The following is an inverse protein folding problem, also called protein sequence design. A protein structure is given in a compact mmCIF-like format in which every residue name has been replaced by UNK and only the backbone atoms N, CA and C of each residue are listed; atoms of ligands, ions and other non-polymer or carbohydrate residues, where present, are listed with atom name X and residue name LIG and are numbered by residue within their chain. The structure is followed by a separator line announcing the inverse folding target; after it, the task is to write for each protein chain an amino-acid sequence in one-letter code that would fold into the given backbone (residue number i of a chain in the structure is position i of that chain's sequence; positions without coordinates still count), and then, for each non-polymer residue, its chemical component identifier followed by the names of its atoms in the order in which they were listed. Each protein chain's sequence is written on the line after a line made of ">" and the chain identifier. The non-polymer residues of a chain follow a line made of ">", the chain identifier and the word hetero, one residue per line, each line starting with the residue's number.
data_IF_819853470566
#
_entry.id   IF_819853470566
#
_cell.length_a   1.000
_cell.length_b   1.000
_cell.length_c   1.000
_cell.angle_alpha   90.00
_cell.angle_beta   90.00
_cell.angle_gamma   90.00
#
_symmetry.space_group_name_H-M   'P 1'
#
loop_
_entity.id
_entity.type
_entity.pdbx_description
1 polymer ?
#
# COMPACT_ATOMS: atom_id res chain seq x y z
N UNK A 1 30.48 -8.90 -34.71
CA UNK A 1 29.63 -9.06 -35.83
C UNK A 1 28.64 -9.97 -36.16
N UNK A 2 27.64 -10.23 -35.39
CA UNK A 2 26.90 -11.13 -35.73
C UNK A 2 25.26 -10.17 -35.90
N UNK A 3 24.85 -10.56 -36.65
CA UNK A 3 23.35 -9.68 -37.55
C UNK A 3 22.14 -9.77 -36.52
N UNK A 4 21.56 -8.53 -36.17
CA UNK A 4 20.58 -8.27 -35.51
C UNK A 4 19.33 -8.13 -37.05
N UNK A 5 19.15 -9.64 -37.42
CA UNK A 5 17.78 -10.62 -37.97
C UNK A 5 17.25 -11.47 -37.80
N UNK A 6 15.82 -11.88 -36.91
CA UNK A 6 15.35 -12.02 -36.98
C UNK A 6 14.10 -12.41 -36.02
N UNK A 7 13.08 -11.18 -35.93
CA UNK A 7 11.35 -11.37 -35.46
C UNK A 7 10.71 -10.32 -36.07
N UNK A 8 10.59 -10.36 -36.62
CA UNK A 8 9.43 -10.04 -37.66
C UNK A 8 8.36 -10.66 -38.11
N UNK A 9 7.51 -11.88 -37.30
CA UNK A 9 6.61 -12.58 -38.01
C UNK A 9 5.24 -11.85 -37.87
N UNK A 10 4.67 -11.88 -38.82
CA UNK A 10 3.12 -10.95 -39.15
C UNK A 10 2.27 -11.20 -38.57
N UNK A 11 2.17 -12.53 -37.33
CA UNK A 11 1.10 -12.57 -36.21
C UNK A 11 1.40 -11.54 -34.99
N UNK A 12 2.21 -10.83 -34.89
CA UNK A 12 1.92 -9.86 -33.70
C UNK A 12 1.25 -8.30 -34.49
N UNK A 13 1.21 -8.32 -35.76
CA UNK A 13 0.46 -7.16 -36.25
C UNK A 13 -1.05 -6.93 -36.39
N UNK A 14 -1.60 -8.03 -35.85
CA UNK A 14 -3.41 -8.00 -35.87
C UNK A 14 -3.74 -7.63 -34.68
N UNK A 15 -3.16 -7.71 -33.42
CA UNK A 15 -3.59 -7.61 -32.11
C UNK A 15 -3.87 -5.99 -32.30
N UNK A 16 -2.42 -4.79 -32.70
CA UNK A 16 -2.81 -3.42 -32.29
C UNK A 16 -3.65 -2.40 -33.46
N UNK A 17 -4.01 -3.34 -33.98
CA UNK A 17 -4.81 -2.72 -35.57
C UNK A 17 -6.59 -3.04 -35.36
N UNK A 18 -7.09 -3.95 -34.04
CA UNK A 18 -8.37 -3.92 -33.58
C UNK A 18 -8.68 -3.24 -32.45
N UNK A 19 -8.34 -2.27 -32.04
CA UNK A 19 -8.30 -1.36 -31.05
C UNK A 19 -9.04 -0.02 -31.38
N UNK A 20 -8.43 0.25 -32.31
CA UNK A 20 -9.38 1.56 -33.07
C UNK A 20 -11.07 1.31 -34.06
N UNK A 21 -10.88 0.69 -34.71
CA UNK A 21 -12.53 0.39 -35.18
C UNK A 21 -13.98 -0.34 -34.57
N UNK A 22 -14.16 -0.26 -32.95
CA UNK A 22 -15.21 -0.96 -32.61
C UNK A 22 -15.84 -0.36 -31.54
N UNK A 23 -16.01 1.41 -31.82
CA UNK A 23 -16.25 2.25 -31.19
C UNK A 23 -18.00 2.32 -32.03
N UNK A 24 -18.99 1.67 -32.11
CA UNK A 24 -20.26 1.81 -32.25
C UNK A 24 -20.78 0.23 -32.32
N UNK A 25 -21.20 -0.56 -31.21
CA UNK A 25 -22.61 -0.94 -30.68
C UNK A 25 -22.40 -2.09 -29.94
N UNK A 26 -23.47 -1.89 -29.19
CA UNK A 26 -23.69 -2.73 -27.89
C UNK A 26 -23.27 -2.17 -26.60
N UNK A 27 -23.94 -1.46 -25.93
CA UNK A 27 -23.83 -1.05 -24.53
C UNK A 27 -25.05 -2.65 -23.79
N UNK A 28 -23.82 -3.41 -23.52
CA UNK A 28 -24.33 -4.64 -22.85
C UNK A 28 -23.67 -4.17 -21.76
N UNK A 29 -24.54 -3.78 -20.60
CA UNK A 29 -24.76 -3.29 -19.18
C UNK A 29 -24.33 -4.71 -18.85
N UNK A 30 -23.36 -4.76 -18.65
CA UNK A 30 -22.37 -6.03 -17.55
C UNK A 30 -22.92 -5.56 -16.52
N UNK A 31 -23.84 -5.76 -15.46
CA UNK A 31 -24.51 -5.93 -14.14
C UNK A 31 -23.03 -5.72 -13.15
N UNK A 32 -22.78 -4.60 -13.01
CA UNK A 32 -22.09 -4.51 -11.85
C UNK A 32 -22.16 -5.62 -10.99
N UNK A 33 -21.10 -6.40 -10.37
CA UNK A 33 -21.28 -7.02 -9.20
C UNK A 33 -21.70 -6.40 -8.04
N UNK A 34 -22.83 -7.03 -7.57
CA UNK A 34 -23.59 -6.84 -6.55
C UNK A 34 -22.92 -5.76 -5.53
N UNK A 35 -23.11 -4.31 -5.65
CA UNK A 35 -22.00 -3.10 -4.15
C UNK A 35 -22.40 -4.20 -3.14
N UNK A 36 -21.39 -4.57 -2.50
CA UNK A 36 -21.53 -5.21 -1.09
C UNK A 36 -22.34 -4.23 -0.37
N UNK A 37 -23.71 -4.39 0.18
CA UNK A 37 -24.57 -3.80 0.79
C UNK A 37 -23.89 -2.78 2.13
N UNK A 38 -24.15 -1.57 2.50
CA UNK A 38 -23.56 -0.53 2.75
C UNK A 38 -23.54 -0.93 4.23
N UNK A 39 -22.18 -1.04 4.66
CA UNK A 39 -21.96 -1.29 6.19
C UNK A 39 -23.23 -0.69 7.09
N UNK A 40 -23.87 -1.21 7.81
CA UNK A 40 -24.91 -1.16 8.61
C UNK A 40 -24.26 -0.14 10.09
N UNK A 41 -24.86 0.68 10.35
CA UNK A 41 -24.04 1.60 11.37
C UNK A 41 -23.74 1.01 12.49
N UNK A 42 -24.48 -0.09 12.79
CA UNK A 42 -23.88 -0.70 14.29
C UNK A 42 -22.63 -1.58 13.84
N UNK A 43 -21.95 -2.11 12.63
CA UNK A 43 -20.79 -2.36 12.13
C UNK A 43 -19.82 -1.26 12.14
N UNK A 44 -20.26 -0.12 11.63
CA UNK A 44 -19.03 1.37 11.78
C UNK A 44 -19.14 1.60 13.11
N UNK A 45 -19.81 0.91 14.13
CA UNK A 45 -19.77 1.11 15.77
C UNK A 45 -18.84 0.30 16.24
N UNK A 46 -18.78 -0.87 15.83
CA UNK A 46 -18.14 -2.13 16.25
C UNK A 46 -16.38 -1.34 16.30
N UNK A 47 -15.96 -1.92 17.60
CA UNK A 47 -14.37 -0.99 18.13
C UNK A 47 -13.68 -2.43 17.77
N UNK A 48 -13.63 -2.74 16.44
CA UNK A 48 -12.41 -3.53 16.10
C UNK A 48 -10.55 -3.09 15.97
N UNK A 49 -10.13 -4.20 16.99
CA UNK A 49 -8.35 -3.74 16.84
C UNK A 49 -7.33 -3.89 15.57
N UNK A 50 -6.92 -2.54 15.18
CA UNK A 50 -6.16 -2.92 14.00
C UNK A 50 -5.23 -3.69 13.96
N UNK A 51 -4.78 -4.21 14.69
CA UNK A 51 -3.66 -5.64 14.78
C UNK A 51 -3.74 -6.28 16.24
N UNK A 52 -4.06 -7.49 15.94
CA UNK A 52 -3.82 -8.71 17.28
C UNK A 52 -2.75 -8.57 17.66
N UNK A 53 -1.51 -8.26 17.46
CA UNK A 53 -0.19 -7.88 18.43
C UNK A 53 -0.11 -6.63 19.19
N UNK A 54 -0.79 -5.59 18.95
CA UNK A 54 -1.20 -4.26 18.92
C UNK A 54 -2.55 -4.34 20.08
N UNK A 55 -3.15 -5.36 20.13
CA UNK A 55 -4.32 -5.35 21.35
C UNK A 55 -3.93 -5.27 22.41
N UNK A 56 -5.54 -4.32 23.05
CA UNK A 56 -5.25 -3.35 24.27
C UNK A 56 -4.48 -2.29 24.03
N UNK A 57 -4.05 -1.71 23.37
CA UNK A 57 -3.38 -0.37 22.85
C UNK A 57 -3.97 0.64 22.53
N UNK A 58 -5.54 0.40 22.25
CA UNK A 58 -6.46 1.60 21.83
C UNK A 58 -6.81 1.75 20.29
N UNK A 59 -5.89 1.03 19.52
CA UNK A 59 -5.94 1.49 18.02
C UNK A 59 -7.14 0.54 17.19
N UNK A 60 -7.89 1.24 17.20
CA UNK A 60 -9.56 0.76 16.04
C UNK A 60 -9.15 1.11 14.76
N UNK A 61 -10.40 0.77 14.19
CA UNK A 61 -10.35 0.16 12.48
C UNK A 61 -10.95 2.13 12.57
N UNK A 62 -10.54 3.26 11.33
CA UNK A 62 -10.99 3.87 11.60
C UNK A 62 -12.49 4.33 10.38
N UNK A 63 -13.00 3.15 10.17
CA UNK A 63 -13.96 2.90 9.48
C UNK A 63 -15.20 4.05 9.84
N UNK A 64 -16.07 4.58 10.93
CA UNK A 64 -16.45 5.71 10.97
C UNK A 64 -16.48 6.56 10.62
N UNK A 65 -14.72 7.20 10.81
CA UNK A 65 -14.57 8.67 10.31
C UNK A 65 -14.41 8.72 8.86
N UNK A 66 -13.83 7.25 8.08
CA UNK A 66 -13.49 7.33 6.69
C UNK A 66 -14.72 7.56 6.50
N UNK A 67 -16.08 7.13 6.42
CA UNK A 67 -17.44 7.23 6.07
C UNK A 67 -17.55 8.64 6.25
N UNK A 68 -17.66 8.81 7.75
CA UNK A 68 -18.01 10.32 7.74
C UNK A 68 -17.50 11.43 6.71
N UNK A 69 -16.18 11.62 6.49
CA UNK A 69 -15.45 12.04 5.54
C UNK A 69 -15.79 11.79 4.22
N UNK A 70 -15.63 10.63 3.70
CA UNK A 70 -16.07 10.36 2.07
C UNK A 70 -17.90 11.14 2.08
N UNK A 71 -19.06 10.96 2.95
CA UNK A 71 -20.28 11.74 2.78
C UNK A 71 -19.82 13.40 2.86
N UNK A 72 -19.26 13.89 3.11
CA UNK A 72 -18.74 15.42 3.04
C UNK A 72 -18.20 15.29 1.75
N UNK A 73 -17.29 14.78 1.08
CA UNK A 73 -16.37 14.86 -0.27
C UNK A 73 -17.36 14.49 -0.84
N UNK A 74 -18.15 13.71 -1.20
CA UNK A 74 -19.35 12.52 -1.92
C UNK A 74 -20.24 14.19 -2.48
N UNK A 75 -20.78 15.18 -1.64
CA UNK A 75 -21.58 15.72 -1.43
C UNK A 75 -21.01 17.17 -2.01
N UNK A 76 -19.19 17.37 -1.94
CA UNK A 76 -18.97 18.64 -2.21
C UNK A 76 -18.48 18.14 -3.97
N UNK A 77 -18.19 17.21 -4.25
CA UNK A 77 -17.52 16.55 -5.62
C UNK A 77 -18.55 16.34 -6.57
N UNK A 78 -19.91 15.91 -6.23
CA UNK A 78 -20.65 15.52 -7.17
C UNK A 78 -20.89 14.85 -7.70
N UNK A 79 -19.92 13.40 -7.54
CA UNK A 79 -19.19 12.73 -8.71
C UNK A 79 -19.18 11.40 -8.21
N UNK A 80 -19.24 10.24 -8.55
CA UNK A 80 -18.34 9.02 -8.43
C UNK A 80 -17.03 8.73 -8.04
N UNK A 81 -16.57 7.99 -7.18
CA UNK A 81 -15.08 8.24 -6.30
C UNK A 81 -14.68 6.48 -6.94
N UNK A 82 -13.46 7.00 -7.30
CA UNK A 82 -12.51 5.38 -7.51
C UNK A 82 -12.69 5.00 -6.17
N UNK A 83 -12.36 3.39 -6.45
CA UNK A 83 -11.75 2.80 -5.37
C UNK A 83 -11.04 3.84 -4.11
N UNK A 84 -9.40 4.02 -4.82
CA UNK A 84 -8.43 4.72 -4.25
C UNK A 84 -8.86 5.79 -3.82
N UNK A 85 -9.64 6.44 -4.56
CA UNK A 85 -10.41 7.89 -3.90
C UNK A 85 -11.14 7.94 -3.25
N UNK A 86 -11.75 6.86 -2.59
CA UNK A 86 -12.41 6.70 -1.65
C UNK A 86 -11.38 6.51 -0.14
N UNK A 87 -10.40 5.79 -0.04
CA UNK A 87 -9.42 5.22 0.68
C UNK A 87 -8.98 6.82 1.02
N UNK A 88 -8.31 7.34 0.12
CA UNK A 88 -7.22 8.57 0.15
C UNK A 88 -8.35 9.78 0.70
N UNK A 89 -9.37 9.93 0.52
CA UNK A 89 -10.17 11.26 0.92
C UNK A 89 -11.33 11.43 1.96
N UNK A 90 -11.00 9.86 1.93
CA UNK A 90 -11.24 8.96 3.68
C UNK A 90 -10.70 9.23 4.85
N UNK A 91 -9.50 9.71 4.67
CA UNK A 91 -8.35 10.10 5.49
C UNK A 91 -8.25 11.60 5.44
N UNK A 92 -9.03 12.87 4.79
CA UNK A 92 -8.43 14.06 4.82
C UNK A 92 -8.71 14.67 6.33
N UNK A 93 -7.65 15.05 6.67
CA UNK A 93 -7.50 16.20 7.41
C UNK A 93 -8.92 17.23 7.55
N UNK A 94 -8.86 17.42 7.33
CA UNK A 94 -10.19 18.71 7.24
C UNK A 94 -10.96 18.64 5.39
N UNK A 95 -12.18 17.43 5.64
CA UNK A 95 -12.79 17.15 4.12
C UNK A 95 -14.11 18.62 3.72
N UNK A 96 -13.74 19.25 4.49
CA UNK A 96 -14.97 20.60 4.49
C UNK A 96 -14.09 21.85 3.37
N UNK A 97 -12.95 21.55 3.55
CA UNK A 97 -12.22 22.95 3.22
C UNK A 97 -11.09 22.95 2.40
N UNK A 98 -10.10 21.75 2.52
CA UNK A 98 -9.43 21.34 1.28
C UNK A 98 -9.52 21.40 -0.05
N UNK A 99 -9.17 21.92 -0.89
CA UNK A 99 -9.44 21.22 -2.47
C UNK A 99 -8.64 20.41 -3.01
N UNK A 100 -9.44 19.28 -3.54
CA UNK A 100 -9.51 18.38 -4.10
C UNK A 100 -8.87 17.85 -5.67
N UNK A 101 -8.44 18.56 -6.04
CA UNK A 101 -8.24 18.50 -7.93
C UNK A 101 -6.83 17.44 -8.01
N UNK A 102 -7.00 15.99 -8.58
CA UNK A 102 -5.69 15.49 -9.06
C UNK A 102 -5.18 16.14 -10.18
N UNK A 103 -4.00 15.92 -9.40
CA UNK A 103 -2.39 16.47 -10.18
C UNK A 103 -2.07 17.74 -10.06
N UNK A 104 -2.89 18.85 -9.05
CA UNK A 104 -2.74 20.23 -9.03
C UNK A 104 -2.92 20.44 -7.28
N UNK A 105 -3.60 20.03 -6.36
CA UNK A 105 -4.01 20.19 -5.02
C UNK A 105 -3.13 19.37 -3.97
N UNK A 106 -2.60 19.73 -3.07
CA UNK A 106 -2.02 18.92 -1.93
C UNK A 106 -2.99 18.63 -1.03
N UNK A 107 -3.22 17.40 -0.56
CA UNK A 107 -4.02 17.03 0.39
C UNK A 107 -3.53 16.76 1.71
N UNK A 108 -3.86 17.14 2.94
CA UNK A 108 -3.63 17.14 4.23
C UNK A 108 -4.16 15.80 4.48
N UNK A 109 -3.74 14.66 4.86
CA UNK A 109 -4.33 13.43 5.21
C UNK A 109 -3.52 12.72 6.70
N UNK A 110 -4.39 11.94 7.09
CA UNK A 110 -3.91 11.30 8.80
C UNK A 110 -4.26 9.89 8.45
N UNK A 111 -2.47 9.48 8.38
CA UNK A 111 -2.16 8.05 8.31
C UNK A 111 -2.48 7.41 9.58
N UNK A 112 -3.33 5.99 8.99
CA UNK A 112 -3.55 5.05 10.33
C UNK A 112 -1.85 4.50 11.02
N UNK A 113 -1.05 4.77 10.18
CA UNK A 113 0.32 3.70 10.67
C UNK A 113 1.41 4.29 10.06
N UNK A 114 2.58 4.11 10.45
CA UNK A 114 3.52 4.35 10.28
C UNK A 114 4.51 2.68 10.21
N UNK A 115 4.99 2.86 9.31
CA UNK A 115 6.60 1.67 9.23
C UNK A 115 7.72 2.05 8.49
N UNK A 116 8.75 1.82 9.54
CA UNK A 116 10.27 2.37 9.52
C UNK A 116 10.89 0.92 9.30
N UNK A 117 11.90 1.10 8.37
CA UNK A 117 13.27 0.10 8.01
C UNK A 117 14.49 0.78 8.84
N UNK A 118 14.96 -0.41 8.83
CA UNK A 118 16.44 0.02 10.15
C UNK A 118 17.11 0.88 9.79
N UNK A 119 17.50 1.39 8.37
CA UNK A 119 18.22 1.82 8.17
C UNK A 119 17.85 3.62 7.98
N UNK A 120 16.60 3.54 7.57
CA UNK A 120 16.48 4.92 7.77
C UNK A 120 15.40 5.35 9.19
N UNK A 121 15.21 4.48 9.84
CA UNK A 121 14.64 4.89 10.89
C UNK A 121 15.10 5.08 12.24
N UNK A 122 16.93 5.25 11.75
CA UNK A 122 17.92 5.68 12.50
C UNK A 122 17.51 7.45 12.44
N UNK A 123 17.42 8.31 11.41
CA UNK A 123 17.20 9.58 11.14
C UNK A 123 15.95 9.99 11.77
N UNK A 124 15.09 8.83 11.40
CA UNK A 124 13.30 9.42 11.48
C UNK A 124 13.07 9.63 12.89
N UNK A 125 13.82 8.76 14.19
CA UNK A 125 13.87 8.40 15.52
C UNK A 125 14.58 9.87 16.20
N UNK A 126 16.03 9.73 15.49
CA UNK A 126 16.90 11.47 15.97
C UNK A 126 16.36 12.79 15.61
N UNK A 127 15.05 12.95 14.44
CA UNK A 127 14.38 13.88 14.67
C UNK A 127 13.45 14.04 15.35
N UNK A 128 12.18 12.57 15.44
CA UNK A 128 11.46 12.87 16.58
C UNK A 128 11.89 12.64 17.98
N UNK A 129 13.06 12.64 18.19
CA UNK A 129 13.23 13.08 19.60
C UNK A 129 13.78 14.41 19.31
N UNK A 130 13.70 15.16 18.89
CA UNK A 130 14.22 16.80 18.71
C UNK A 130 12.76 17.23 18.83
N UNK A 131 11.57 16.67 18.70
CA UNK A 131 10.07 17.43 18.90
C UNK A 131 9.78 17.17 20.32
N UNK A 132 10.34 16.26 21.26
CA UNK A 132 10.43 16.38 22.61
C UNK A 132 9.24 16.01 23.47
N UNK A 133 8.62 15.10 22.23
CA UNK A 133 7.29 14.72 22.30
C UNK A 133 6.85 13.43 23.48
N UNK A 134 6.11 13.03 24.41
CA UNK A 134 6.77 11.60 25.22
C UNK A 134 6.33 10.32 24.69
N UNK A 135 5.76 10.37 23.23
CA UNK A 135 5.19 8.89 22.32
C UNK A 135 4.85 9.11 21.63
N UNK A 136 4.95 8.32 20.58
CA UNK A 136 4.40 8.87 18.64
C UNK A 136 2.95 8.58 18.78
N UNK A 137 2.28 9.64 17.95
CA UNK A 137 0.42 10.33 18.13
C UNK A 137 -0.01 8.56 16.97
N UNK A 138 0.55 8.15 16.13
CA UNK A 138 0.04 7.49 15.29
C UNK A 138 0.93 5.86 15.46
N UNK A 139 -0.26 4.49 15.60
CA UNK A 139 0.72 3.59 15.46
C UNK A 139 2.07 3.54 14.83
N UNK A 140 2.80 2.91 15.33
CA UNK A 140 4.32 2.73 14.63
C UNK A 140 5.14 2.12 14.85
N UNK A 141 5.57 1.12 13.90
CA UNK A 141 6.64 0.32 13.93
C UNK A 141 7.82 0.46 13.49
N UNK A 142 8.95 -0.23 14.17
CA UNK A 142 10.30 -0.45 13.44
C UNK A 142 10.66 -1.90 12.82
N UNK A 143 11.40 -2.16 11.74
CA UNK A 143 12.01 -3.53 11.52
C UNK A 143 12.99 -3.63 10.85
N UNK A 144 13.99 -4.26 11.79
CA UNK A 144 15.48 -4.62 11.03
C UNK A 144 15.52 -5.63 10.37
N UNK A 145 15.25 -5.40 8.90
CA UNK A 145 15.60 -6.50 8.03
C UNK A 145 16.45 -5.93 6.60
N UNK A 146 16.78 -4.33 6.27
CA UNK A 146 18.01 -3.80 5.59
C UNK A 146 19.23 -4.13 5.65
N UNK A 147 19.59 -4.27 7.20
CA UNK A 147 21.16 -4.14 7.72
C UNK A 147 21.75 -5.47 7.77
N UNK A 148 21.27 -7.16 7.17
CA UNK A 148 21.32 -8.34 7.22
C UNK A 148 21.93 -8.49 5.71
N UNK A 149 22.92 -8.69 5.37
CA UNK A 149 23.63 -9.22 4.41
C UNK A 149 22.71 -10.44 4.25
N UNK A 150 23.13 -11.33 2.84
CA UNK A 150 22.52 -12.29 2.26
C UNK A 150 23.68 -12.79 1.38
N UNK A 151 24.84 -13.60 2.04
CA UNK A 151 25.80 -13.70 1.52
C UNK A 151 26.17 -14.98 2.14
N UNK A 152 26.45 -15.66 3.36
CA UNK A 152 26.75 -17.06 3.46
C UNK A 152 25.47 -18.18 3.87
N UNK A 153 24.70 -17.46 4.49
CA UNK A 153 23.33 -17.96 4.93
C UNK A 153 22.92 -17.71 6.10
N UNK A 154 21.21 -17.50 6.21
CA UNK A 154 20.37 -16.86 7.27
C UNK A 154 21.16 -16.82 8.81
N UNK A 155 21.45 -17.83 9.13
CA UNK A 155 21.95 -17.97 10.26
C UNK A 155 23.38 -17.08 10.91
N UNK A 156 24.33 -17.42 9.86
CA UNK A 156 25.77 -16.76 9.96
C UNK A 156 25.56 -15.07 10.00
N UNK A 157 24.82 -14.83 8.50
CA UNK A 157 24.58 -13.10 7.96
C UNK A 157 23.90 -12.93 9.60
N UNK A 158 22.61 -13.37 10.20
CA UNK A 158 22.12 -12.65 10.93
C UNK A 158 22.67 -12.72 12.55
N UNK A 159 23.50 -13.51 12.76
CA UNK A 159 24.96 -13.63 13.70
C UNK A 159 25.96 -12.32 13.36
N UNK A 160 26.37 -11.77 12.67
CA UNK A 160 27.50 -10.97 11.61
C UNK A 160 26.43 -9.71 12.33
N UNK A 161 25.79 -9.44 11.33
CA UNK A 161 24.57 -8.38 11.32
C UNK A 161 24.51 -7.72 12.81
N UNK A 162 23.96 -9.09 14.12
CA UNK A 162 23.66 -8.55 15.25
C UNK A 162 25.61 -7.82 15.86
N UNK A 163 26.37 -8.62 15.58
CA UNK A 163 27.69 -7.57 16.08
C UNK A 163 27.80 -6.22 15.09
N UNK A 164 28.03 -6.32 14.06
CA UNK A 164 28.38 -5.55 13.38
C UNK A 164 27.47 -4.04 13.72
N UNK A 165 26.22 -4.19 13.47
CA UNK A 165 25.05 -2.88 13.99
C UNK A 165 24.88 -3.06 15.67
N UNK A 166 25.17 -3.78 16.96
CA UNK A 166 24.61 -3.66 17.62
C UNK A 166 24.48 -2.38 18.15
N UNK A 167 24.70 -1.48 17.62
CA UNK A 167 25.05 0.22 18.34
C UNK A 167 23.52 0.74 17.89
N UNK A 168 23.45 0.43 16.33
CA UNK A 168 22.02 0.61 15.44
C UNK A 168 20.53 -0.18 16.19
N UNK A 169 21.03 -1.17 16.60
CA UNK A 169 19.80 -2.06 16.94
C UNK A 169 19.31 -1.70 17.97
N UNK A 170 20.67 -2.09 19.35
CA UNK A 170 20.08 -1.35 20.75
C UNK A 170 19.13 -0.31 20.56
N UNK A 171 19.86 0.91 19.91
CA UNK A 171 19.67 1.99 19.84
C UNK A 171 17.53 2.71 19.05
N UNK A 172 17.84 1.65 18.15
CA UNK A 172 16.28 1.58 17.57
C UNK A 172 15.50 0.74 18.69
N UNK A 173 16.08 -0.21 19.49
CA UNK A 173 15.73 -0.80 20.48
C UNK A 173 14.69 0.09 21.67
N UNK A 174 15.58 0.23 22.00
CA UNK A 174 15.69 1.22 23.20
C UNK A 174 14.56 2.95 23.21
N UNK A 175 15.08 3.47 21.62
CA UNK A 175 14.03 4.32 21.82
C UNK A 175 13.08 4.00 21.03
N UNK A 176 12.44 2.90 20.57
CA UNK A 176 11.18 2.04 20.48
C UNK A 176 10.75 1.67 21.65
N UNK A 177 10.91 1.13 22.71
CA UNK A 177 10.14 1.10 24.05
C UNK A 177 10.04 2.48 24.45
N UNK A 178 11.01 3.52 24.56
CA UNK A 178 10.53 4.79 25.11
C UNK A 178 9.57 5.59 24.94
N UNK A 179 9.48 5.30 23.12
CA UNK A 179 8.38 6.27 22.33
C UNK A 179 6.92 5.08 22.01
N UNK A 180 6.82 4.13 22.77
CA UNK A 180 5.66 3.23 22.27
C UNK A 180 5.86 2.88 21.05
N UNK A 181 6.58 2.51 20.26
CA UNK A 181 7.04 1.88 18.78
C UNK A 181 6.77 0.80 18.86
N UNK A 182 6.59 -0.40 18.27
CA UNK A 182 6.68 -1.94 17.78
C UNK A 182 7.82 -2.05 17.42
N UNK A 183 8.84 -2.86 18.03
CA UNK A 183 10.01 -3.07 17.20
C UNK A 183 9.82 -4.44 16.81
N UNK A 184 10.64 -4.93 15.53
CA UNK A 184 10.94 -5.99 15.23
C UNK A 184 11.82 -6.28 15.09
N UNK A 185 12.53 -7.23 16.14
CA UNK A 185 14.28 -8.08 16.17
C UNK A 185 14.92 -7.99 14.37
N UNK A 186 16.14 -7.65 14.19
CA UNK A 186 16.79 -8.89 13.25
C UNK A 186 16.30 -9.86 13.12
N UNK A 187 16.29 -10.47 12.14
CA UNK A 187 15.91 -11.83 11.67
C UNK A 187 14.64 -11.96 12.04
N UNK A 188 13.53 -11.12 12.22
CA UNK A 188 11.79 -11.35 12.15
C UNK A 188 11.12 -11.62 10.86
N UNK A 189 11.81 -11.09 9.41
CA UNK A 189 11.45 -11.24 8.59
C UNK A 189 11.28 -9.89 7.87
N UNK A 190 11.14 -9.88 6.80
CA UNK A 190 11.18 -8.38 6.02
C UNK A 190 9.90 -7.76 6.48
N UNK A 191 10.38 -6.04 6.12
CA UNK A 191 9.20 -5.31 6.87
C UNK A 191 7.33 -5.66 6.18
N UNK A 192 7.87 -5.63 4.78
CA UNK A 192 6.60 -5.47 3.36
C UNK A 192 5.73 -7.09 4.18
N UNK A 193 6.01 -7.94 4.18
CA UNK A 193 5.88 -9.19 4.78
C UNK A 193 5.26 -9.41 6.09
N UNK A 194 6.01 -8.73 7.00
CA UNK A 194 5.52 -8.48 8.15
C UNK A 194 4.11 -7.85 8.43
N UNK A 195 4.32 -6.18 7.45
CA UNK A 195 2.97 -5.77 7.52
C UNK A 195 1.89 -6.31 7.09
N UNK A 196 2.06 -7.00 5.99
CA UNK A 196 0.86 -7.49 5.21
C UNK A 196 0.46 -9.32 6.11
N UNK A 197 0.98 -9.42 6.78
CA UNK A 197 0.61 -10.77 8.03
C UNK A 197 -0.08 -10.09 9.40
N UNK A 198 0.52 -8.53 9.62
CA UNK A 198 0.15 -8.39 11.06
C UNK A 198 -0.79 -7.44 11.25
N UNK A 199 -0.48 -6.04 10.25
CA UNK A 199 -1.23 -4.78 10.22
C UNK A 199 -1.77 -4.41 9.04
N UNK A 200 -1.20 -4.79 7.77
CA UNK A 200 -2.18 -4.09 6.90
C UNK A 200 -4.22 -4.71 7.04
N UNK A 201 -4.77 -3.58 6.50
CA UNK A 201 -6.55 -3.80 6.82
C UNK A 201 -6.87 -3.22 5.01
N UNK A 202 -8.18 -3.65 5.11
CA UNK A 202 -9.12 -3.22 3.76
C UNK A 202 -9.18 -1.78 3.97
N UNK A 203 -8.92 -1.09 3.17
CA UNK A 203 -9.23 0.27 3.22
C UNK A 203 -8.85 1.98 4.43
N UNK A 204 -7.46 1.00 4.73
CA UNK A 204 -6.56 2.05 5.61
C UNK A 204 -5.51 2.53 4.88
N UNK A 205 -5.22 3.60 5.23
CA UNK A 205 -3.75 4.53 4.76
C UNK A 205 -2.97 4.74 5.35
N UNK A 206 -1.17 3.89 5.50
CA UNK A 206 -0.09 3.95 6.09
C UNK A 206 1.13 4.55 5.11
N UNK A 207 1.85 5.31 5.64
CA UNK A 207 3.06 5.43 4.90
C UNK A 207 4.63 5.11 5.55
N UNK A 208 5.56 4.60 4.64
CA UNK A 208 6.53 3.89 5.58
C UNK A 208 7.80 4.41 4.51
N UNK A 209 9.05 4.43 5.23
CA UNK A 209 10.30 4.99 5.11
C UNK A 209 10.93 3.95 4.37
N UNK A 210 10.50 3.15 3.08
CA UNK A 210 10.84 1.98 2.15
C UNK A 210 10.00 2.44 1.31
N UNK A 211 10.86 2.21 0.10
CA UNK A 211 10.13 2.09 -1.28
C UNK A 211 8.95 0.91 -1.75
N UNK A 212 8.98 0.28 -1.34
CA UNK A 212 8.29 -1.21 -1.18
C UNK A 212 7.14 -1.09 -0.24
N UNK A 213 6.84 0.25 0.14
CA UNK A 213 5.31 -0.10 1.46
C UNK A 213 4.65 0.02 0.89
N UNK A 214 4.32 -0.22 -0.79
CA UNK A 214 3.32 -0.12 -1.77
C UNK A 214 2.56 -1.35 -1.75
N UNK A 215 3.52 -2.54 -1.24
CA UNK A 215 3.27 -4.14 -1.24
C UNK A 215 1.92 -4.25 -0.16
N UNK A 216 1.17 -3.49 0.57
CA UNK A 216 0.50 -3.67 1.52
C UNK A 216 -1.02 -3.17 0.50
N UNK A 217 -1.03 -3.10 -0.71
CA UNK A 217 -2.09 -2.51 -1.71
C UNK A 217 -2.75 -3.95 -1.98
N UNK A 218 -1.93 -5.15 -1.93
CA UNK A 218 -2.54 -6.25 -2.37
C UNK A 218 -3.83 -6.64 -0.95
N UNK A 219 -3.98 -6.29 -0.01
CA UNK A 219 -4.97 -6.49 0.86
C UNK A 219 -5.82 -5.26 1.08
N UNK A 220 -5.77 -4.75 -0.19
CA UNK A 220 -6.60 -2.98 -0.08
C UNK A 220 -6.18 -2.28 0.90
N UNK A 221 -5.19 -1.42 1.11
CA UNK A 221 -4.26 -1.03 1.98
C UNK A 221 -4.00 0.12 0.74
N UNK A 222 -4.17 1.72 0.94
CA UNK A 222 -3.27 2.61 0.49
C UNK A 222 -1.81 2.61 1.23
N UNK A 223 -0.79 2.35 0.82
CA UNK A 223 0.11 2.53 1.26
C UNK A 223 1.49 2.98 0.61
N UNK A 224 1.70 4.17 0.99
CA UNK A 224 3.02 5.04 0.23
C UNK A 224 4.63 5.22 0.91
N UNK A 225 5.21 4.99 0.00
CA UNK A 225 6.93 5.08 0.58
C UNK A 225 7.21 6.85 1.23
N UNK A 226 7.73 6.90 1.68
CA UNK A 226 8.16 8.35 2.60
C UNK A 226 9.43 8.77 2.88
N UNK A 227 10.17 9.54 2.79
CA UNK A 227 11.03 10.23 3.52
C UNK A 227 11.23 10.27 4.68
N UNK A 228 11.87 9.86 5.32
CA UNK A 228 12.29 9.97 6.94
C UNK A 228 11.85 11.37 7.51
N UNK A 229 11.41 12.60 7.14
CA UNK A 229 10.51 13.86 7.54
C UNK A 229 9.22 13.91 7.70
N UNK A 230 8.47 13.26 6.33
CA UNK A 230 7.34 12.62 6.34
C UNK A 230 6.74 12.11 7.47
N UNK A 231 7.61 10.68 7.50
CA UNK A 231 6.97 9.62 8.35
C UNK A 231 7.67 10.73 10.09
N UNK A 232 8.19 11.68 10.29
CA UNK A 232 8.65 12.19 11.67
C UNK A 232 7.14 13.06 11.88
N UNK A 233 6.89 13.48 10.92
CA UNK A 233 5.32 14.68 10.71
C UNK A 233 4.26 13.97 11.24
N UNK A 234 4.03 12.61 10.91
CA UNK A 234 3.00 11.74 11.21
C UNK A 234 3.21 11.50 12.60
N UNK A 235 4.14 10.99 12.36
CA UNK A 235 4.40 10.49 13.94
C UNK A 235 4.34 11.49 15.32
N UNK A 236 4.36 12.38 15.11
CA UNK A 236 3.77 13.87 16.29
C UNK A 236 3.26 14.23 15.85
N UNK A 237 2.07 13.54 14.72
CA UNK A 237 0.61 13.88 14.91
C UNK A 237 0.05 15.05 13.52
N UNK A 238 0.92 15.32 12.34
CA UNK A 238 0.85 16.50 11.95
C UNK A 238 0.40 15.52 10.79
N UNK A 239 -0.60 16.15 10.04
CA UNK A 239 -1.23 15.79 8.67
C UNK A 239 -0.02 15.14 7.41
N UNK A 240 0.32 14.09 6.87
CA UNK A 240 1.06 14.46 5.54
C UNK A 240 0.27 14.85 4.77
N UNK A 241 1.45 15.42 4.05
CA UNK A 241 0.99 16.07 2.34
C UNK A 241 1.58 15.53 1.25
N UNK A 242 0.43 15.21 0.50
CA UNK A 242 0.67 14.54 -0.70
C UNK A 242 -0.18 14.94 -1.46
N UNK A 243 0.83 15.53 -3.12
CA UNK A 243 -0.36 16.26 -4.16
C UNK A 243 -1.30 15.07 -4.63
N UNK A 244 -2.53 15.44 -4.68
CA UNK A 244 -4.01 14.94 -4.93
C UNK A 244 -3.36 14.30 -6.13
N UNK A 245 -3.15 12.76 -6.11
CA UNK A 245 -2.75 11.45 -7.33
C UNK A 245 -3.97 11.58 -8.20
N UNK A 246 -3.68 11.24 -9.20
CA UNK A 246 -3.83 10.81 -10.65
C UNK A 246 -4.20 9.64 -10.10
N UNK A 247 -5.36 9.01 -11.80
CA UNK A 247 -5.19 7.29 -11.18
C UNK A 247 -5.25 7.12 -12.51
N UNK A 248 -4.44 5.66 -12.55
CA UNK A 248 -4.50 4.85 -13.55
C UNK A 248 -5.19 3.45 -13.46
N UNK A 249 -5.90 3.32 -14.02
CA UNK A 249 -7.00 2.08 -14.07
C UNK A 249 -6.21 0.70 -14.38
N UNK A 250 -5.90 0.04 -14.57
CA UNK A 250 -5.09 -1.34 -14.85
C UNK A 250 -6.59 -2.65 -14.75
N UNK A 251 -7.00 -3.13 -15.95
CA UNK A 251 -8.07 -3.58 -15.96
C UNK A 251 -7.45 -5.10 -16.38
N UNK A 252 -7.33 -6.36 -15.37
CA UNK A 252 -6.66 -7.89 -15.69
C UNK A 252 -8.10 -8.49 -16.43
N UNK A 253 -7.32 -8.85 -17.50
CA UNK A 253 -8.54 -9.99 -18.20
C UNK A 253 -8.13 -11.34 -18.06
N UNK A 254 -8.87 -12.41 -18.07
CA UNK A 254 -8.00 -13.68 -18.39
C UNK A 254 -7.77 -14.39 -17.11
N UNK A 255 -6.37 -15.01 -17.06
CA UNK A 255 -5.98 -16.04 -16.11
C UNK A 255 -4.32 -16.21 -15.87
N UNK A 256 -4.12 -16.14 -14.88
CA UNK A 256 -2.46 -16.72 -15.10
C UNK A 256 -2.40 -18.07 -15.49
N UNK A 257 -1.46 -18.67 -16.09
CA UNK A 257 -1.21 -20.07 -16.94
C UNK A 257 -0.15 -20.36 -16.90
N UNK A 258 0.23 -21.89 -17.24
CA UNK A 258 1.91 -22.48 -17.14
C UNK A 258 2.53 -22.42 -15.90
N UNK A 259 3.70 -21.43 -16.89
CA UNK A 259 5.07 -20.80 -16.09
C UNK A 259 4.85 -19.43 -15.28
N UNK A 260 3.16 -18.83 -15.82
CA UNK A 260 3.03 -17.33 -15.85
C UNK A 260 3.16 -17.36 -14.47
N UNK A 261 3.38 -15.54 -13.27
CA UNK A 261 3.49 -15.15 -12.30
C UNK A 261 2.86 -14.33 -12.13
N UNK A 262 2.74 -13.52 -11.05
CA UNK A 262 1.92 -12.26 -10.39
C UNK A 262 3.30 -11.02 -11.43
N UNK A 263 4.48 -11.46 -10.91
CA UNK A 263 5.43 -10.69 -11.67
C UNK A 263 5.49 -10.72 -13.08
N UNK A 264 5.07 -11.20 -13.46
CA UNK A 264 4.80 -10.84 -15.07
C UNK A 264 4.18 -10.17 -15.54
N UNK A 265 2.58 -9.64 -14.63
CA UNK A 265 1.67 -9.08 -14.72
C UNK A 265 2.22 -7.51 -13.91
N UNK A 266 3.14 -7.37 -13.60
CA UNK A 266 4.04 -6.15 -13.24
C UNK A 266 4.74 -5.78 -14.12
N UNK A 267 5.29 -6.56 -14.87
CA UNK A 267 6.75 -6.08 -15.61
C UNK A 267 5.89 -5.83 -17.24
N UNK A 268 4.94 -6.53 -17.31
CA UNK A 268 4.28 -6.31 -18.48
C UNK A 268 3.70 -5.00 -18.41
N UNK A 269 3.36 -4.43 -17.37
CA UNK A 269 2.60 -2.27 -16.72
C UNK A 269 4.11 -1.93 -16.98
N UNK A 270 4.76 -2.61 -16.13
CA UNK A 270 6.51 -1.63 -16.10
C UNK A 270 6.57 -1.68 -18.14
N UNK A 271 6.38 -2.24 -18.83
CA UNK A 271 6.97 -2.36 -20.30
C UNK A 271 5.98 -1.01 -21.17
N UNK A 272 4.30 -1.02 -20.56
CA UNK A 272 3.64 -0.44 -21.04
C UNK A 272 3.92 1.60 -20.85
N UNK A 273 3.99 1.42 -19.63
CA UNK A 273 3.64 3.04 -18.34
C UNK A 273 5.08 3.20 -18.83
N UNK A 274 6.33 2.51 -18.92
CA UNK A 274 7.98 2.60 -18.38
C UNK A 274 8.26 3.31 -17.21
N UNK A 275 9.31 3.65 -16.63
CA UNK A 275 9.99 4.09 -15.31
C UNK A 275 9.46 4.90 -14.77
N UNK A 276 8.47 5.89 -15.55
CA UNK A 276 8.25 7.61 -15.69
C UNK A 276 7.00 7.42 -15.47
N UNK A 277 5.37 6.48 -16.22
CA UNK A 277 4.71 6.56 -16.61
C UNK A 277 3.29 6.60 -15.46
N UNK A 278 3.98 6.16 -14.49
CA UNK A 278 3.07 6.47 -12.81
C UNK A 278 2.92 7.36 -11.98
N UNK A 279 4.27 8.10 -12.43
CA UNK A 279 4.64 9.50 -11.56
C UNK A 279 3.15 10.23 -11.58
N UNK A 280 3.31 10.67 -10.21
CA UNK A 280 1.69 11.48 -9.29
C UNK A 280 0.20 10.89 -9.31
N UNK A 281 0.79 9.37 -10.02
CA UNK A 281 -0.22 8.47 -10.03
C UNK A 281 -0.82 7.50 -9.01
N UNK A 282 -1.72 7.06 -8.41
CA UNK A 282 -2.12 5.80 -8.20
C UNK A 282 -2.37 4.77 -8.80
N UNK A 283 -1.69 3.47 -8.82
CA UNK A 283 -2.54 2.34 -9.69
C UNK A 283 -3.36 1.20 -9.48
N UNK A 284 -4.37 1.66 -10.03
CA UNK A 284 -5.58 0.64 -9.50
C UNK A 284 -6.17 -0.31 -10.18
N UNK A 285 -5.59 -1.63 -9.91
CA UNK A 285 -5.91 -2.79 -10.53
C UNK A 285 -7.02 -3.79 -10.14
N UNK A 286 -8.12 -3.71 -11.34
CA UNK A 286 -9.41 -4.13 -11.42
C UNK A 286 -9.43 -5.21 -12.74
N UNK A 287 -11.07 -5.53 -12.66
CA UNK A 287 -11.08 -6.38 -13.37
C UNK A 287 -11.30 -8.22 -13.43
N UNK A 288 -11.69 -8.79 -14.12
CA UNK A 288 -12.03 -10.28 -13.93
C UNK A 288 -10.75 -11.20 -13.47
N UNK A 289 -9.52 -11.17 -14.19
CA UNK A 289 -8.30 -11.40 -13.78
C UNK A 289 -7.69 -11.75 -12.49
N UNK A 290 -8.38 -10.41 -11.53
CA UNK A 290 -7.73 -10.43 -10.05
C UNK A 290 -8.02 -11.48 -9.50
N UNK A 291 -9.49 -12.50 -9.49
CA UNK A 291 -9.80 -13.25 -8.66
C UNK A 291 -9.11 -14.53 -8.90
N UNK A 292 -8.31 -14.82 -9.84
CA UNK A 292 -7.23 -15.54 -10.25
C UNK A 292 -5.94 -15.44 -9.13
N UNK A 293 -5.82 -14.34 -8.98
CA UNK A 293 -4.45 -13.98 -7.84
C UNK A 293 -4.77 -14.15 -6.81
N UNK A 294 -3.47 -14.51 -5.94
CA UNK A 294 -4.08 -14.84 -3.86
C UNK A 294 -2.97 -13.25 -3.79
N UNK A 295 -3.89 -13.00 -2.76
CA UNK A 295 -3.52 -12.13 -2.02
C UNK A 295 -1.76 -11.55 -2.02
N UNK A 296 -0.79 -12.46 -1.72
CA UNK A 296 0.48 -12.06 -1.63
C UNK A 296 1.31 -12.22 -3.01
N UNK A 297 0.33 -12.34 -4.33
CA UNK A 297 0.83 -12.28 -5.35
C UNK A 297 -0.13 -10.63 -6.16
N UNK A 298 -0.97 -10.10 -5.17
CA UNK A 298 -1.25 -8.42 -5.78
C UNK A 298 -0.75 -7.71 -4.86
N UNK A 299 0.01 -8.45 -3.50
CA UNK A 299 1.33 -7.85 -3.27
C UNK A 299 2.30 -7.67 -3.98
N UNK A 300 2.94 -8.74 -4.27
CA UNK A 300 4.09 -8.79 -5.36
C UNK A 300 3.97 -7.69 -6.89
N UNK A 301 2.66 -7.86 -7.17
CA UNK A 301 2.36 -6.52 -8.07
C UNK A 301 2.37 -4.72 -7.63
N UNK A 302 1.77 -5.04 -6.82
CA UNK A 302 1.80 -3.14 -5.81
C UNK A 302 3.06 -3.26 -5.66
N UNK A 303 4.27 -3.87 -4.75
CA UNK A 303 5.39 -3.93 -4.40
C UNK A 303 6.20 -3.21 -5.65
N UNK A 304 5.81 -3.55 -6.70
CA UNK A 304 6.76 -2.69 -8.15
C UNK A 304 6.20 -1.97 -8.51
N UNK A 305 5.30 -1.11 -7.90
CA UNK A 305 4.86 0.21 -8.04
C UNK A 305 5.61 1.60 -8.44
N UNK A 306 7.00 0.92 -7.14
CA UNK A 306 7.76 2.58 -7.19
C UNK A 306 8.70 2.53 -8.97
N UNK A 307 9.16 1.25 -9.02
CA UNK A 307 9.95 0.98 -10.47
C UNK A 307 9.05 1.77 -11.46
N UNK A 308 7.95 2.27 -11.58
CA UNK A 308 6.93 2.97 -12.57
C UNK A 308 7.00 4.29 -11.95
N UNK A 309 7.49 4.21 -11.12
CA UNK A 309 7.14 6.05 -10.46
C UNK A 309 5.76 6.25 -10.07
N UNK A 310 5.05 5.53 -9.49
CA UNK A 310 3.75 5.72 -9.05
C UNK A 310 3.98 6.00 -7.85
N UNK A 311 2.99 6.63 -7.16
CA UNK A 311 3.05 6.65 -5.52
C UNK A 311 2.46 5.66 -4.70
N UNK A 312 1.57 5.06 -5.33
CA UNK A 312 1.32 3.71 -4.97
C UNK A 312 -0.02 2.96 -5.34
N UNK A 313 0.17 1.36 -5.57
CA UNK A 313 -0.46 0.81 -5.97
C UNK A 313 -1.66 -0.03 -5.52
N UNK A 314 -2.53 -0.38 -5.64
CA UNK A 314 -3.71 -1.18 -4.90
C UNK A 314 -4.82 -1.65 -5.95
N UNK A 315 -5.13 -3.41 -5.29
CA UNK A 315 -6.34 -3.69 -5.50
C UNK A 315 -7.32 -3.63 -4.84
N UNK A 316 -8.86 -3.96 -5.35
CA UNK A 316 -9.88 -3.93 -4.63
C UNK A 316 -10.36 -4.86 -4.03
N UNK A 317 -10.69 -5.28 -2.56
CA UNK A 317 -10.88 -5.98 -1.74
C UNK A 317 -11.62 -7.05 -1.94
N UNK A 318 -11.40 -7.83 -2.04
CA UNK A 318 -12.03 -9.45 -3.22
C UNK A 318 -12.00 -10.65 -2.01
N UNK A 319 -12.44 -12.14 -2.70
CA UNK A 319 -12.64 -12.79 -1.85
C UNK A 319 -10.97 -13.33 -1.46
N UNK A 320 -9.98 -13.60 -2.18
CA UNK A 320 -8.38 -13.72 -1.82
C UNK A 320 -8.15 -13.14 -0.97
N UNK A 321 -8.13 -11.98 -0.85
CA UNK A 321 -7.47 -10.71 0.46
C UNK A 321 -8.35 -11.21 1.67
N UNK A 322 -9.76 -11.86 1.83
CA UNK A 322 -10.49 -12.07 3.12
C UNK A 322 -10.12 -13.60 3.06
N UNK A 323 -9.37 -14.34 2.16
CA UNK A 323 -9.12 -15.82 2.82
C UNK A 323 -8.11 -15.79 3.51
N UNK A 324 -6.98 -14.43 3.12
CA UNK A 324 -5.95 -14.63 3.39
C UNK A 324 -5.74 -13.68 5.12
N UNK A 325 -6.74 -12.61 5.30
CA UNK A 325 -7.29 -12.42 6.72
C UNK A 325 -7.28 -13.20 7.45
N UNK A 326 -8.27 -14.34 7.06
CA UNK A 326 -8.52 -15.72 7.78
C UNK A 326 -7.68 -16.41 8.24
N UNK A 327 -6.83 -16.33 6.83
CA UNK A 327 -5.31 -17.42 7.55
C UNK A 327 -4.56 -16.94 8.25
N UNK A 328 -4.45 -15.51 8.55
CA UNK A 328 -3.60 -15.08 9.50
C UNK A 328 -4.19 -14.59 10.52
N UNK A 329 -5.18 -15.16 11.04
CA UNK A 329 -6.09 -14.85 12.25
C UNK A 329 -6.59 -13.51 12.46
N UNK A 330 -6.74 -13.09 11.45
CA UNK A 330 -7.80 -11.74 11.50
C UNK A 330 -8.63 -11.22 10.11
N UNK A 331 -9.53 -12.78 10.76
CA UNK A 331 -10.91 -12.24 9.40
C UNK A 331 -11.87 -11.65 10.35
N UNK A 332 -11.86 -11.14 11.71
CA UNK A 332 -12.73 -10.16 11.58
C UNK A 332 -13.02 -8.69 11.19
N UNK A 333 -11.63 -8.54 10.07
CA UNK A 333 -11.08 -7.31 9.38
C UNK A 333 -11.75 -7.70 7.98
N UNK A 334 -11.99 -9.19 7.13
CA UNK A 334 -12.53 -8.99 6.39
C UNK A 334 -14.07 -9.05 5.53
#
# INVERSE_FOLDING_TARGET
>A
MLSYRAMRSPAFRSVALRAHRAAAATRNVITVAEEAAPLNEADLKKKVELSIIEKGKGYYLPYQKVEENLKIVRDRLKRPLTMSEKIVYGHLDEPHTQDIERGVSYLRLRPDRVACQDATAQMALLQFMSAGLPKVTVPTTVHCDHLIAADQGGAEDLANAKELNKEVYDFLATCSAKYGIGFWKPGSGIIHQIIIENYAFPGGLMIGTDSHTPNAGGLNMIACGVGGADAVDVMAGIPWELKCPKVIGVELKGKLSGWTAPKDIILRVAGDLTVKGGTGAIVEYKGPGVSSLSATGMGTICNMGAEIGATTSVFAFYARPAMYLEATWRGELS
#
